data_IF_195296338246
#
_entry.id   IF_195296338246
#
_cell.length_a   1.000
_cell.length_b   1.000
_cell.length_c   1.000
_cell.angle_alpha   90.00
_cell.angle_beta   90.00
_cell.angle_gamma   90.00
#
_symmetry.space_group_name_H-M   'P 1'
#
loop_
_entity.id
_entity.type
_entity.pdbx_description
1 polymer ?
#
# COMPACT_ATOMS: atom_id res chain seq x y z
N UNK A 1 13.61 -2.31 -11.55
CA UNK A 1 15.27 -1.49 -10.85
C UNK A 1 15.13 -0.85 -9.73
N UNK A 2 16.05 -0.25 -9.27
CA UNK A 2 15.61 0.63 -8.34
C UNK A 2 15.98 2.29 -9.21
N UNK A 3 14.90 2.57 -7.95
CA UNK A 3 14.58 4.25 -8.44
C UNK A 3 16.03 4.91 -7.58
N UNK A 4 16.70 5.22 -8.55
CA UNK A 4 17.70 6.37 -7.48
C UNK A 4 16.98 7.91 -7.15
N UNK A 5 16.97 8.69 -6.30
CA UNK A 5 16.66 9.76 -5.98
C UNK A 5 17.85 10.19 -4.85
N UNK A 6 18.49 11.34 -5.48
CA UNK A 6 19.50 12.01 -4.31
C UNK A 6 20.44 11.11 -3.30
N UNK A 7 21.12 10.06 -3.83
CA UNK A 7 22.30 8.85 -3.19
C UNK A 7 21.43 8.08 -1.95
N UNK A 8 19.93 7.82 -2.40
CA UNK A 8 18.99 7.21 -2.07
C UNK A 8 18.92 6.09 -2.99
N UNK A 9 18.76 5.08 -2.52
CA UNK A 9 18.15 4.18 -3.72
C UNK A 9 17.10 2.75 -3.15
N UNK A 10 16.10 3.01 -3.70
CA UNK A 10 14.58 2.58 -3.83
C UNK A 10 14.21 1.79 -4.19
N UNK A 11 13.45 0.45 -4.10
CA UNK A 11 13.01 -0.99 -4.66
C UNK A 11 11.76 -0.91 -3.88
N UNK A 12 10.99 -0.89 -4.55
CA UNK A 12 9.45 -1.05 -4.84
C UNK A 12 9.28 -3.07 -4.70
N UNK A 13 8.58 -3.66 -3.57
CA UNK A 13 8.70 -5.06 -3.40
C UNK A 13 7.70 -5.48 -2.72
N UNK A 14 7.10 -6.41 -2.84
CA UNK A 14 5.97 -7.65 -2.07
C UNK A 14 6.68 -7.39 -0.27
N UNK A 15 6.01 -7.41 0.34
CA UNK A 15 6.58 -7.48 1.75
C UNK A 15 6.44 -8.88 2.16
N UNK A 16 7.62 -8.72 2.90
CA UNK A 16 8.19 -10.13 3.18
C UNK A 16 8.17 -10.38 5.08
N UNK A 17 8.02 -11.87 5.62
CA UNK A 17 8.01 -11.82 6.95
C UNK A 17 8.71 -11.42 7.56
N UNK A 18 10.15 -11.22 7.07
CA UNK A 18 11.29 -10.53 8.07
C UNK A 18 11.32 -8.89 8.07
N UNK A 19 9.66 -8.85 7.45
CA UNK A 19 9.87 -6.97 7.85
C UNK A 19 8.89 -6.62 9.00
N UNK A 20 8.92 -7.09 9.50
CA UNK A 20 7.45 -7.76 10.76
C UNK A 20 8.71 -7.22 11.96
N UNK A 21 8.68 -5.61 12.21
CA UNK A 21 9.82 -4.93 12.77
C UNK A 21 9.38 -3.78 13.59
N UNK A 22 9.70 -3.50 14.61
CA UNK A 22 9.61 -2.02 15.34
C UNK A 22 9.28 -0.82 14.48
N UNK A 23 10.82 -0.92 13.67
CA UNK A 23 10.86 0.06 12.29
C UNK A 23 9.22 0.29 11.83
N UNK A 24 8.79 -1.24 10.90
CA UNK A 24 7.89 -0.95 10.25
C UNK A 24 6.46 -0.71 10.92
N UNK A 25 6.25 -1.05 12.06
CA UNK A 25 5.33 -0.80 13.01
C UNK A 25 5.09 0.77 13.51
N UNK A 26 6.39 1.54 13.75
CA UNK A 26 6.46 3.35 13.61
C UNK A 26 5.96 3.85 12.44
N UNK A 27 6.48 3.15 11.12
CA UNK A 27 5.77 3.69 10.11
C UNK A 27 4.22 3.38 9.70
N UNK A 28 4.02 2.54 9.77
CA UNK A 28 2.07 2.22 10.17
C UNK A 28 1.15 2.79 11.32
N UNK A 29 2.28 3.59 12.52
CA UNK A 29 1.57 4.28 13.54
C UNK A 29 1.67 5.89 12.68
N UNK A 30 2.09 6.57 11.38
CA UNK A 30 1.88 7.07 11.06
C UNK A 30 0.83 7.59 9.86
N UNK A 31 0.24 6.10 9.89
CA UNK A 31 -1.11 6.35 9.05
C UNK A 31 -1.81 6.23 10.00
N UNK A 32 -2.43 5.58 10.61
CA UNK A 32 -3.08 5.88 11.92
C UNK A 32 -2.71 5.37 13.18
N UNK A 33 -3.38 5.61 13.92
CA UNK A 33 -3.56 5.27 15.64
C UNK A 33 -3.00 3.63 15.87
N UNK A 34 -1.49 3.10 15.81
CA UNK A 34 -1.03 1.83 16.38
C UNK A 34 -0.76 2.20 17.36
N UNK A 35 -0.59 1.30 18.83
CA UNK A 35 0.35 0.89 19.70
C UNK A 35 1.17 -0.03 19.31
N UNK A 36 2.54 0.24 19.16
CA UNK A 36 3.15 -0.60 18.44
C UNK A 36 3.66 -1.49 19.80
N UNK A 37 3.19 -1.07 20.62
CA UNK A 37 4.39 -1.88 21.64
C UNK A 37 2.75 -3.68 22.11
N UNK A 38 1.80 -3.10 21.05
CA UNK A 38 0.91 -3.77 21.11
C UNK A 38 1.12 -4.99 20.10
N UNK A 39 1.78 -4.70 19.39
CA UNK A 39 1.45 -5.76 17.84
C UNK A 39 2.49 -7.08 18.29
N UNK A 40 2.07 -8.17 17.96
CA UNK A 40 2.93 -9.31 17.88
C UNK A 40 3.85 -9.52 16.80
N UNK A 41 5.32 -9.98 16.90
CA UNK A 41 5.48 -10.05 15.65
C UNK A 41 5.46 -11.52 15.18
N UNK A 42 4.96 -12.47 15.89
CA UNK A 42 4.51 -13.80 15.46
C UNK A 42 3.24 -13.41 14.69
N UNK A 43 2.65 -13.02 15.08
CA UNK A 43 1.29 -12.72 14.98
C UNK A 43 1.07 -12.00 13.29
N UNK A 44 2.21 -11.24 13.15
CA UNK A 44 2.64 -10.12 12.15
C UNK A 44 3.22 -11.20 11.34
N UNK A 45 4.13 -11.55 11.21
CA UNK A 45 4.68 -12.78 10.25
C UNK A 45 3.34 -13.83 9.75
N UNK A 46 3.05 -14.94 10.51
CA UNK A 46 1.97 -15.65 10.50
C UNK A 46 0.80 -14.46 9.50
N UNK A 47 0.44 -13.52 9.48
CA UNK A 47 -0.45 -12.69 8.96
C UNK A 47 0.20 -12.48 7.14
N UNK A 48 1.48 -11.90 7.04
CA UNK A 48 1.99 -11.99 5.86
C UNK A 48 2.41 -13.01 5.51
N UNK A 49 2.79 -14.77 5.87
CA UNK A 49 2.95 -15.80 5.00
C UNK A 49 1.47 -16.12 4.43
N UNK A 50 0.27 -15.74 5.37
CA UNK A 50 -1.21 -16.12 5.41
C UNK A 50 -1.31 -15.25 3.76
N UNK A 51 -1.19 -14.12 3.62
CA UNK A 51 -1.26 -13.34 2.47
C UNK A 51 -1.18 -13.85 1.12
N UNK A 52 0.42 -14.43 1.08
CA UNK A 52 0.39 -15.43 0.03
C UNK A 52 0.23 -16.76 -0.17
N UNK A 53 -1.33 -17.36 0.42
CA UNK A 53 -1.45 -18.62 0.85
C UNK A 53 -3.12 -18.98 0.60
N UNK A 54 -3.36 -17.55 1.39
CA UNK A 54 -4.87 -17.92 1.33
C UNK A 54 -5.89 -17.14 0.35
N UNK A 55 -5.17 -15.61 0.00
CA UNK A 55 -5.89 -14.70 -1.05
C UNK A 55 -5.82 -15.23 -2.67
N UNK A 56 -5.30 -16.21 -3.19
CA UNK A 56 -5.28 -16.28 -4.46
C UNK A 56 -4.47 -15.17 -5.06
N UNK A 57 -3.36 -14.20 -4.43
CA UNK A 57 -2.66 -12.84 -4.82
C UNK A 57 -3.79 -11.96 -5.43
N UNK A 58 -4.80 -12.16 -4.28
CA UNK A 58 -6.30 -11.04 -4.41
C UNK A 58 -5.92 -10.04 -2.99
N UNK A 59 -4.88 -9.93 -1.92
CA UNK A 59 -4.71 -9.39 -1.26
C UNK A 59 -3.50 -9.17 -0.99
N UNK A 60 -2.79 -8.10 -1.53
CA UNK A 60 -0.78 -7.60 -1.49
C UNK A 60 -0.48 -6.37 -1.18
N UNK A 61 0.12 -6.70 -0.15
CA UNK A 61 0.90 -5.40 0.71
C UNK A 61 2.43 -5.20 0.04
N UNK A 62 2.81 -3.95 -0.85
CA UNK A 62 3.57 -4.11 -1.05
C UNK A 62 4.47 -2.84 -0.51
N UNK A 63 5.92 -2.83 -0.11
CA UNK A 63 6.92 -1.63 0.56
C UNK A 63 7.49 -1.29 -0.71
N UNK A 64 8.06 0.01 -0.05
CA UNK A 64 9.17 0.67 -0.48
C UNK A 64 10.49 0.40 0.35
N UNK A 65 11.70 -0.44 -0.01
CA UNK A 65 12.52 -0.32 0.83
C UNK A 65 13.90 0.46 0.45
N UNK A 66 14.37 1.50 1.26
CA UNK A 66 15.56 1.98 1.15
C UNK A 66 16.56 1.33 1.38
N UNK A 67 17.33 1.07 -0.03
CA UNK A 67 18.60 -0.33 0.05
C UNK A 67 19.48 -0.51 1.11
N UNK A 68 19.77 1.36 0.69
CA UNK A 68 21.52 1.60 1.64
C UNK A 68 21.27 1.79 2.87
N UNK A 69 19.90 1.60 3.48
CA UNK A 69 19.76 1.83 5.05
C UNK A 69 19.17 0.40 5.38
N UNK A 70 18.76 0.05 4.66
CA UNK A 70 17.78 -1.52 4.93
C UNK A 70 15.89 -0.88 5.56
N UNK A 71 16.13 -0.04 5.31
CA UNK A 71 15.06 0.40 6.49
C UNK A 71 13.66 0.15 5.53
N UNK A 72 12.40 0.23 5.83
CA UNK A 72 10.99 0.82 4.71
C UNK A 72 10.67 1.65 5.25
N UNK A 73 10.48 2.18 4.11
CA UNK A 73 9.92 4.02 3.79
C UNK A 73 8.87 4.29 3.60
N UNK A 74 8.10 3.32 2.93
CA UNK A 74 6.57 3.36 2.60
C UNK A 74 6.04 2.01 2.77
N UNK A 75 4.39 1.76 2.36
CA UNK A 75 3.78 1.13 2.59
C UNK A 75 2.52 1.10 1.58
N UNK A 76 1.95 0.30 1.24
CA UNK A 76 0.42 0.30 0.31
C UNK A 76 0.24 -0.95 0.44
N UNK A 77 -1.08 -1.21 -0.04
CA UNK A 77 -2.14 -2.36 -0.24
C UNK A 77 -2.47 -2.51 -1.14
N UNK A 78 -2.89 -3.13 -2.33
CA UNK A 78 -4.14 -3.87 -3.07
C UNK A 78 -5.08 -4.77 -2.77
N UNK A 79 -5.92 -4.66 -2.53
CA UNK A 79 -7.09 -6.06 -2.44
C UNK A 79 -8.24 -6.06 -3.64
N UNK A 80 -7.76 -7.04 -4.67
CA UNK A 80 -8.53 -7.36 -5.71
C UNK A 80 -10.13 -7.83 -5.36
N UNK A 81 -10.91 -7.02 -5.64
CA UNK A 81 -12.45 -7.48 -5.78
C UNK A 81 -12.53 -8.24 -6.95
N UNK A 82 -13.31 -9.42 -6.90
CA UNK A 82 -14.08 -10.00 -7.86
C UNK A 82 -15.65 -10.17 -8.01
N UNK A 83 -16.43 -9.57 -8.90
CA UNK A 83 -17.38 -8.94 -9.44
C UNK A 83 -18.23 -9.87 -10.29
N UNK A 84 -19.69 -10.34 -10.06
CA UNK A 84 -20.53 -11.34 -10.78
C UNK A 84 -20.85 -9.94 -11.94
N UNK A 85 -20.87 -8.72 -11.85
CA UNK A 85 -20.90 -7.67 -12.31
C UNK A 85 -20.06 -7.33 -13.34
N UNK A 86 -20.44 -6.82 -14.32
CA UNK A 86 -19.51 -6.98 -15.75
C UNK A 86 -18.37 -7.56 -16.41
N UNK A 87 -19.98 -8.51 -16.39
CA UNK A 87 -18.64 -9.70 -16.96
C UNK A 87 -17.78 -10.14 -16.14
N UNK A 88 -17.64 -10.66 -14.92
CA UNK A 88 -16.77 -10.75 -13.88
C UNK A 88 -15.94 -10.20 -13.60
N UNK A 89 -16.02 -8.83 -13.43
CA UNK A 89 -15.23 -7.65 -13.29
C UNK A 89 -14.36 -7.92 -12.17
N UNK A 90 -13.49 -6.72 -12.31
CA UNK A 90 -12.21 -7.02 -11.19
C UNK A 90 -12.14 -5.72 -10.68
N UNK A 91 -12.39 -5.42 -9.45
CA UNK A 91 -11.72 -3.81 -8.87
C UNK A 91 -10.30 -4.20 -8.33
N UNK A 92 -9.88 -3.39 -8.27
CA UNK A 92 -8.89 -2.99 -7.30
C UNK A 92 -8.81 -2.08 -6.39
N UNK A 93 -9.15 -1.98 -4.68
CA UNK A 93 -9.12 -1.41 -3.93
C UNK A 93 -7.51 -0.89 -3.42
N UNK A 94 -7.45 0.01 -3.19
CA UNK A 94 -5.91 0.77 -3.24
C UNK A 94 -5.63 1.20 -1.58
N UNK A 95 -5.34 0.55 -0.73
CA UNK A 95 -5.26 1.30 1.15
C UNK A 95 -4.12 1.33 1.60
N UNK A 96 -4.67 1.55 3.14
CA UNK A 96 -3.07 1.59 3.49
C UNK A 96 -1.92 2.51 3.39
N UNK A 97 -2.25 3.57 2.09
CA UNK A 97 -0.62 4.20 1.99
C UNK A 97 0.02 5.21 2.77
N UNK A 98 1.01 4.72 3.40
CA UNK A 98 1.58 5.72 4.23
C UNK A 98 3.26 6.00 3.24
N UNK A 99 3.72 7.19 3.44
CA UNK A 99 5.60 7.25 3.54
C UNK A 99 5.70 7.73 4.60
N UNK A 100 6.68 7.55 4.99
CA UNK A 100 7.84 7.70 6.28
C UNK A 100 7.48 9.27 5.95
N UNK A 101 7.50 10.01 7.35
CA UNK A 101 7.55 11.83 7.28
C UNK A 101 8.87 12.11 7.03
N UNK A 102 9.81 11.67 6.96
CA UNK A 102 11.39 11.94 6.73
C UNK A 102 11.38 11.86 5.18
N UNK A 103 10.81 11.00 4.36
CA UNK A 103 10.91 10.49 3.14
C UNK A 103 9.96 11.36 2.42
N UNK A 104 8.86 12.54 2.49
CA UNK A 104 8.04 12.95 1.98
C UNK A 104 8.90 13.28 1.07
N UNK A 105 7.98 14.41 0.03
CA UNK A 105 8.76 14.95 -0.65
C UNK A 105 9.66 14.48 -2.05
N UNK A 106 10.38 13.38 -2.01
CA UNK A 106 10.43 12.37 -2.93
C UNK A 106 9.75 11.45 -4.20
N UNK A 107 8.85 11.88 -4.18
CA UNK A 107 7.52 11.06 -4.92
C UNK A 107 7.53 9.70 -4.40
N UNK A 108 7.77 9.19 -3.50
CA UNK A 108 7.57 8.07 -2.98
C UNK A 108 5.97 7.31 -2.74
N UNK A 109 5.42 8.55 -2.12
CA UNK A 109 3.45 8.28 -2.67
C UNK A 109 3.07 7.88 -4.29
N UNK A 110 3.55 8.64 -4.75
CA UNK A 110 3.22 8.79 -6.35
C UNK A 110 3.48 7.39 -6.87
N UNK A 111 5.31 6.91 -7.15
CA UNK A 111 5.54 5.63 -7.05
C UNK A 111 4.81 4.48 -6.63
N UNK A 112 4.38 4.42 -4.96
CA UNK A 112 3.84 3.29 -4.59
C UNK A 112 2.40 3.44 -5.35
N UNK A 113 1.57 4.20 -5.41
CA UNK A 113 0.76 4.33 -6.28
C UNK A 113 0.16 4.00 -7.81
N UNK A 114 1.47 4.39 -8.45
CA UNK A 114 1.97 3.87 -9.86
C UNK A 114 1.81 2.27 -9.80
N UNK A 115 2.50 2.05 -9.00
CA UNK A 115 2.61 0.56 -9.01
C UNK A 115 1.74 0.04 -8.52
N UNK A 116 1.36 0.06 -7.17
CA UNK A 116 -0.29 -0.99 -6.84
C UNK A 116 -1.54 -0.57 -8.36
N UNK A 117 -1.37 0.43 -9.11
CA UNK A 117 -2.73 0.39 -10.02
C UNK A 117 -1.89 -0.35 -11.31
N UNK A 118 -1.20 -0.31 -11.48
CA UNK A 118 -0.69 -1.03 -12.57
C UNK A 118 -0.55 -2.54 -12.56
N UNK A 119 -0.57 -2.65 -10.86
CA UNK A 119 -0.43 -3.99 -10.84
C UNK A 119 -1.80 -4.47 -10.65
N UNK A 120 -3.06 -3.93 -10.69
CA UNK A 120 -4.30 -3.60 -10.22
C UNK A 120 -4.71 -4.24 -12.05
N UNK A 121 -4.08 -3.26 -13.00
CA UNK A 121 -4.40 -3.77 -14.40
C UNK A 121 -3.64 -4.78 -14.73
N UNK A 122 -2.62 -5.04 -14.06
CA UNK A 122 -2.05 -6.84 -14.78
C UNK A 122 -2.97 -7.73 -14.36
N UNK A 123 -3.60 -7.74 -13.03
CA UNK A 123 -4.26 -8.85 -12.80
C UNK A 123 -6.07 -8.41 -13.20
N UNK A 124 -6.01 -7.88 -14.18
CA UNK A 124 -7.15 -7.95 -14.92
C UNK A 124 -8.21 -6.73 -14.27
N UNK A 125 -7.84 -5.57 -13.36
CA UNK A 125 -9.04 -5.00 -13.27
C UNK A 125 -9.47 -3.85 -14.01
N UNK A 126 -10.46 -3.83 -14.09
CA UNK A 126 -10.98 -2.91 -15.18
C UNK A 126 -10.62 -1.40 -14.47
N UNK A 127 -10.78 -1.17 -13.23
CA UNK A 127 -10.43 0.03 -12.86
C UNK A 127 -9.70 -0.14 -11.30
N UNK A 128 -9.08 0.42 -10.85
CA UNK A 128 -8.35 0.68 -9.07
C UNK A 128 -9.37 2.02 -8.47
N UNK A 129 -9.63 1.25 -7.06
CA UNK A 129 -10.85 3.12 -6.15
C UNK A 129 -9.35 2.67 -5.08
N UNK A 130 -10.07 3.85 -4.62
CA UNK A 130 -9.31 4.27 -3.04
C UNK A 130 -9.94 5.18 -2.45
N UNK A 131 -9.94 5.72 -1.09
CA UNK A 131 -10.53 6.58 -0.56
C UNK A 131 -9.51 7.93 0.14
N UNK A 132 -9.89 8.93 0.31
CA UNK A 132 -8.47 9.92 1.11
C UNK A 132 -9.45 10.73 1.28
N UNK A 133 -8.90 11.46 2.34
CA UNK A 133 -9.06 12.75 2.78
C UNK A 133 -9.22 13.76 2.22
N UNK A 134 -10.04 14.83 1.62
CA UNK A 134 -10.11 15.98 0.95
C UNK A 134 -9.03 16.79 0.64
N UNK A 135 -7.86 17.10 1.70
CA UNK A 135 -6.62 17.44 1.65
C UNK A 135 -6.00 17.08 0.86
N UNK A 136 -5.98 15.48 0.59
CA UNK A 136 -4.99 14.19 -0.13
C UNK A 136 -5.63 14.79 -1.79
N UNK A 137 -6.95 15.15 -1.62
CA UNK A 137 -7.07 14.88 -3.33
C UNK A 137 -6.63 15.66 -4.62
N UNK A 138 -5.48 16.71 -4.67
CA UNK A 138 -5.06 17.01 -5.19
C UNK A 138 -3.52 16.12 -5.42
N UNK A 139 -3.09 15.67 -4.45
CA UNK A 139 -1.88 14.33 -4.78
C UNK A 139 -2.72 13.22 -5.72
N UNK A 140 -3.73 12.38 -5.16
CA UNK A 140 -4.23 11.12 -6.15
C UNK A 140 -4.95 11.98 -7.37
N UNK A 141 -5.41 13.10 -7.45
CA UNK A 141 -5.55 13.59 -9.09
C UNK A 141 -4.09 13.63 -9.86
N UNK A 142 -3.15 13.96 -9.10
CA UNK A 142 -1.62 14.20 -10.05
C UNK A 142 -1.31 12.24 -10.03
N UNK A 143 -2.04 11.44 -9.11
CA UNK A 143 -1.59 10.39 -9.96
C UNK A 143 -2.32 9.31 -10.52
N UNK A 144 -3.76 10.72 -11.22
CA UNK A 144 -4.73 9.82 -12.71
C UNK A 144 -5.71 9.49 -11.81
N UNK A 145 -6.06 9.83 -10.57
CA UNK A 145 -7.40 9.45 -10.22
C UNK A 145 -8.19 10.30 -10.37
N UNK A 146 -9.91 10.10 -10.34
CA UNK A 146 -11.04 11.54 -10.38
C UNK A 146 -11.56 10.97 -8.98
N UNK A 147 -12.44 12.33 -8.57
CA UNK A 147 -13.54 12.16 -7.57
C UNK A 147 -14.62 11.48 -8.14
N UNK A 148 -14.71 10.75 -7.51
CA UNK A 148 -16.10 9.80 -7.64
C UNK A 148 -17.19 9.23 -6.85
N UNK A 149 -18.13 10.10 -6.04
CA UNK A 149 -19.03 9.64 -4.69
C UNK A 149 -18.33 10.18 -3.37
N UNK A 150 -18.78 9.52 -2.39
CA UNK A 150 -18.47 9.50 -1.31
C UNK A 150 -18.34 8.38 -0.76
N UNK A 151 -17.21 8.45 0.30
CA UNK A 151 -16.91 7.40 1.52
C UNK A 151 -17.88 7.71 2.35
N UNK A 152 -18.16 6.55 2.65
CA UNK A 152 -19.53 6.53 4.15
C UNK A 152 -18.72 5.06 5.06
N UNK A 153 -18.98 5.41 6.20
CA UNK A 153 -18.46 4.43 7.34
C UNK A 153 -19.78 4.28 8.27
N UNK A 154 -19.37 2.99 8.74
CA UNK A 154 -20.39 2.76 10.25
C UNK A 154 -19.48 1.77 11.27
N UNK A 155 -19.00 2.35 12.19
CA UNK A 155 -18.00 1.74 13.65
C UNK A 155 -18.95 0.87 14.21
N UNK A 156 -18.45 -0.77 14.06
CA UNK A 156 -19.53 -1.71 14.97
C UNK A 156 -18.61 -2.11 15.83
#
# INVERSE_FOLDING_TARGET
KPLVISNCNFIVRPIRYTDATQSYYNLLGQLTRIDPDLMDYEQTKSFIQNLGINSLQNHQIYVIEDINLGKIVASGTIFVEEKLIRNYGKVGHIEDIVVDSTYRGFGLGKLMIDHLTNLGTKLGCYKCILDCDDINLGFYEKCGYIRKGSQMSNYV
#
